data_IF_706265785328
#
_entry.id   IF_706265785328
#
_cell.length_a   1.000
_cell.length_b   1.000
_cell.length_c   1.000
_cell.angle_alpha   90.00
_cell.angle_beta   90.00
_cell.angle_gamma   90.00
#
_symmetry.space_group_name_H-M   'P 1'
#
loop_
_entity.id
_entity.type
_entity.pdbx_description
1 polymer ?
#
# COMPACT_ATOMS: atom_id res chain seq x y z
N UNK A 1 18.18 -8.13 -5.83
CA UNK A 1 17.01 -7.54 -6.53
C UNK A 1 15.61 -7.09 -5.47
N UNK A 2 15.10 -7.89 -4.45
CA UNK A 2 14.41 -7.52 -3.36
C UNK A 2 14.88 -6.24 -2.69
N UNK A 3 16.05 -5.63 -2.73
CA UNK A 3 16.22 -4.05 -2.04
C UNK A 3 15.77 -2.95 -2.92
N UNK A 4 15.53 -3.54 -4.17
CA UNK A 4 15.20 -2.13 -4.94
C UNK A 4 13.20 -1.99 -4.82
N UNK A 5 12.83 -3.36 -4.59
CA UNK A 5 11.67 -3.46 -4.43
C UNK A 5 10.87 -2.76 -3.56
N UNK A 6 11.59 -3.45 -2.86
CA UNK A 6 11.47 -2.49 -1.29
C UNK A 6 11.46 -1.09 -0.62
N UNK A 7 12.59 -0.60 -1.62
CA UNK A 7 12.63 0.80 -1.59
C UNK A 7 11.30 1.40 -2.78
N UNK A 8 11.11 1.00 -4.00
CA UNK A 8 9.97 1.76 -4.42
C UNK A 8 9.02 1.48 -3.99
N UNK A 9 8.29 0.47 -3.28
CA UNK A 9 7.48 0.09 -2.30
C UNK A 9 7.48 1.04 -1.22
N UNK A 10 8.42 1.79 -0.38
CA UNK A 10 8.49 2.39 0.38
C UNK A 10 8.09 4.03 -0.08
N UNK A 11 8.80 4.34 -1.45
CA UNK A 11 8.56 5.41 -1.85
C UNK A 11 6.62 5.72 -2.30
N UNK A 12 6.13 4.24 -2.93
CA UNK A 12 4.92 4.54 -3.63
C UNK A 12 4.11 4.70 -2.22
N UNK A 13 4.39 3.98 -1.05
CA UNK A 13 3.72 4.19 0.16
C UNK A 13 3.07 5.59 0.52
N UNK A 14 4.58 6.58 0.40
CA UNK A 14 4.54 7.78 0.45
C UNK A 14 3.69 8.78 -0.60
N UNK A 15 4.30 8.38 -1.93
CA UNK A 15 3.25 9.12 -3.17
C UNK A 15 2.33 8.63 -3.54
N UNK A 16 1.67 7.89 -2.51
CA UNK A 16 -0.02 7.50 -2.97
C UNK A 16 -1.08 8.46 -4.05
N UNK A 17 -1.58 8.07 -4.89
CA UNK A 17 -2.34 8.97 -5.53
C UNK A 17 -3.88 9.45 -4.64
N UNK A 18 -4.44 10.29 -5.02
CA UNK A 18 -5.48 11.13 -3.85
C UNK A 18 -6.44 9.69 -3.92
N UNK A 19 -6.74 8.89 -5.07
CA UNK A 19 -7.74 8.25 -5.37
C UNK A 19 -7.46 6.75 -4.26
N UNK A 20 -6.34 6.31 -4.63
CA UNK A 20 -5.57 5.57 -3.56
C UNK A 20 -5.56 5.64 -1.93
N UNK A 21 -5.75 6.90 -1.70
CA UNK A 21 -5.99 7.41 -0.82
C UNK A 21 -7.20 7.17 -0.03
N UNK A 22 -8.33 7.52 -0.68
CA UNK A 22 -9.69 7.54 -0.55
C UNK A 22 -10.19 6.06 -0.29
N UNK A 23 -9.39 5.16 -0.99
CA UNK A 23 -9.63 3.49 -1.41
C UNK A 23 -9.00 3.43 -0.12
N UNK A 24 -8.11 3.56 0.19
CA UNK A 24 -7.27 2.94 1.47
C UNK A 24 -7.73 3.82 3.03
N UNK A 25 -8.43 4.96 2.81
CA UNK A 25 -9.17 5.27 4.11
C UNK A 25 -10.26 4.19 4.63
N UNK A 26 -10.79 3.65 3.43
CA UNK A 26 -11.81 2.78 3.97
C UNK A 26 -11.59 1.08 4.16
N UNK A 27 -10.35 0.81 3.12
CA UNK A 27 -9.67 -0.67 3.62
C UNK A 27 -8.99 -0.66 4.86
N UNK A 28 -8.00 0.65 5.75
CA UNK A 28 -7.25 0.47 6.36
C UNK A 28 -8.30 0.04 7.59
N UNK A 29 -7.43 -0.73 8.85
CA UNK A 29 -7.50 -1.28 10.14
C UNK A 29 -8.95 -2.11 9.75
N UNK A 30 -8.92 -2.98 8.91
CA UNK A 30 -9.70 -4.43 8.76
C UNK A 30 -11.11 -3.86 8.77
N UNK A 31 -11.78 -2.70 8.75
CA UNK A 31 -12.87 -1.88 8.49
C UNK A 31 -13.99 -3.01 7.58
N UNK A 32 -13.13 -3.67 6.49
CA UNK A 32 -13.92 -5.09 6.08
C UNK A 32 -14.18 -6.61 6.29
N UNK A 33 -13.77 -6.17 7.23
CA UNK A 33 -13.20 -7.84 8.43
C UNK A 33 -12.05 -8.70 7.90
N UNK A 34 -11.42 -7.96 6.62
CA UNK A 34 -9.85 -8.76 6.06
C UNK A 34 -9.12 -7.66 6.32
N UNK A 35 -7.70 -7.98 5.96
CA UNK A 35 -6.22 -7.08 6.73
C UNK A 35 -5.93 -7.03 5.11
N UNK A 36 -6.04 -5.57 4.76
CA UNK A 36 -4.88 -5.20 3.65
C UNK A 36 -4.15 -4.86 3.74
N UNK A 37 -3.23 -5.11 3.20
CA UNK A 37 -1.96 -5.01 2.54
C UNK A 37 -1.45 -3.91 1.46
N UNK A 38 -1.25 -2.28 1.51
CA UNK A 38 -0.97 -1.92 0.76
C UNK A 38 0.60 -2.04 0.43
N UNK A 39 0.46 -2.22 -1.57
CA UNK A 39 1.72 -2.07 -2.07
C UNK A 39 2.93 -2.85 -1.77
N UNK A 40 2.49 -4.34 -1.49
CA UNK A 40 3.16 -5.25 -0.77
C UNK A 40 3.95 -5.81 -2.37
N UNK A 41 5.83 -5.97 -1.83
CA UNK A 41 6.55 -5.83 -3.38
C UNK A 41 5.93 -7.45 -4.03
N UNK A 42 5.41 -7.74 -4.82
CA UNK A 42 5.30 -8.86 -5.26
C UNK A 42 6.53 -9.09 -6.44
N UNK A 43 6.87 -10.55 -6.24
CA UNK A 43 8.12 -10.94 -7.18
C UNK A 43 8.50 -12.18 -6.69
#
# INVERSE_FOLDING_TARGET
MTRSLIKNARALRANMTDAERAIWQSLRAEQMGVKFRRQAPIG
#
